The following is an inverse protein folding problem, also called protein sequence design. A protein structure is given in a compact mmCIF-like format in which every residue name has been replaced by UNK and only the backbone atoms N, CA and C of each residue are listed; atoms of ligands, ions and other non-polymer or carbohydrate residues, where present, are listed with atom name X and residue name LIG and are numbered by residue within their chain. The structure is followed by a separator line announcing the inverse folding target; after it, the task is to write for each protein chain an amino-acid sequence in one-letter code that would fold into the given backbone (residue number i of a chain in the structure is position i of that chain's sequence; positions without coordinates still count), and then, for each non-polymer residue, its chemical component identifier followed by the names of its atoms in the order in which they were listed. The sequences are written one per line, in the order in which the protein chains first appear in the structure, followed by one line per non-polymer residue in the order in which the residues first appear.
data_IF_391316884484
#
_entry.id   IF_391316884484
#
_cell.length_a   1.000
_cell.length_b   1.000
_cell.length_c   1.000
_cell.angle_alpha   90.00
_cell.angle_beta   90.00
_cell.angle_gamma   90.00
#
_symmetry.space_group_name_H-M   'P 1'
#
loop_
_entity.id
_entity.type
_entity.pdbx_description
1 polymer ?
#
# COMPACT_ATOMS: atom_id res chain seq x y z
N UNK A 1 14.57 -12.18 -37.33
CA UNK A 1 12.83 -11.36 -37.48
C UNK A 1 12.33 -10.59 -36.68
N UNK A 2 13.02 -10.56 -35.40
CA UNK A 2 12.63 -9.58 -34.50
C UNK A 2 13.32 -8.17 -34.23
N UNK A 3 14.09 -7.38 -35.42
CA UNK A 3 14.50 -6.32 -35.71
C UNK A 3 13.58 -5.22 -36.17
N UNK A 4 13.48 -4.20 -35.83
CA UNK A 4 12.61 -3.17 -36.68
C UNK A 4 12.00 -1.90 -34.94
N UNK A 5 12.30 -0.91 -35.49
CA UNK A 5 11.24 0.19 -35.00
C UNK A 5 10.24 0.30 -35.35
N UNK A 6 9.21 0.07 -34.46
CA UNK A 6 7.89 -0.61 -33.92
C UNK A 6 7.16 -1.76 -35.22
N UNK A 7 8.09 -2.98 -35.41
CA UNK A 7 8.09 -4.03 -36.19
C UNK A 7 7.36 -4.84 -35.03
N UNK A 8 6.12 -5.27 -35.91
CA UNK A 8 5.57 -6.37 -34.70
C UNK A 8 3.94 -5.62 -33.91
N UNK A 9 3.12 -5.03 -34.23
CA UNK A 9 2.11 -4.34 -33.62
C UNK A 9 1.12 -5.58 -32.99
N UNK A 10 2.28 -6.58 -31.47
CA UNK A 10 1.44 -7.77 -31.32
C UNK A 10 1.20 -6.94 -29.41
N UNK A 11 0.78 -7.80 -29.01
CA UNK A 11 -0.29 -7.37 -27.67
C UNK A 11 -0.23 -8.52 -26.48
N UNK A 12 0.15 -8.56 -25.57
CA UNK A 12 -0.67 -9.86 -24.78
C UNK A 12 -1.24 -8.74 -23.92
N UNK A 13 -2.67 -8.91 -23.35
CA UNK A 13 -3.68 -8.47 -22.85
C UNK A 13 -3.66 -8.99 -21.18
N UNK A 14 -4.08 -8.52 -20.15
CA UNK A 14 -4.60 -9.00 -18.82
C UNK A 14 -5.58 -10.15 -18.95
N UNK A 15 -5.84 -10.76 -18.20
CA UNK A 15 -6.88 -11.77 -17.41
C UNK A 15 -8.12 -10.75 -17.33
N UNK A 16 -7.75 -9.83 -16.99
CA UNK A 16 -9.72 -8.39 -16.60
C UNK A 16 -9.83 -8.31 -17.37
N UNK A 17 -9.00 -7.78 -18.92
CA UNK A 17 -9.09 -7.32 -19.75
C UNK A 17 -9.86 -8.06 -20.78
N UNK A 18 -9.67 -9.22 -20.74
CA UNK A 18 -9.99 -10.19 -21.45
C UNK A 18 -11.43 -11.03 -20.84
N UNK A 19 -11.60 -10.90 -19.73
CA UNK A 19 -12.83 -11.23 -19.14
C UNK A 19 -13.83 -9.88 -19.25
N UNK A 20 -13.64 -8.31 -18.90
CA UNK A 20 -14.08 -7.52 -18.75
C UNK A 20 -14.89 -6.95 -20.01
N UNK A 21 -13.84 -6.97 -21.39
CA UNK A 21 -14.38 -6.76 -22.91
C UNK A 21 -14.49 -7.57 -23.55
N UNK A 22 -13.89 -8.38 -23.34
CA UNK A 22 -14.12 -9.62 -24.70
C UNK A 22 -14.13 -10.75 -24.20
N UNK A 23 -15.42 -10.90 -22.73
CA UNK A 23 -16.36 -11.43 -22.24
C UNK A 23 -15.87 -13.39 -22.29
N UNK A 24 -14.18 -13.16 -22.39
CA UNK A 24 -13.84 -14.45 -22.09
C UNK A 24 -13.46 -15.57 -22.86
N UNK A 25 -13.35 -14.32 -24.24
CA UNK A 25 -13.64 -15.21 -25.82
C UNK A 25 -12.24 -15.97 -25.93
N UNK A 26 -12.37 -17.27 -25.76
CA UNK A 26 -11.40 -18.28 -26.15
C UNK A 26 -10.47 -18.10 -26.94
N UNK A 27 -10.75 -17.33 -28.01
CA UNK A 27 -10.88 -17.24 -29.67
C UNK A 27 -9.95 -15.65 -29.77
N UNK A 28 -9.72 -14.84 -29.07
CA UNK A 28 -9.36 -13.78 -28.52
C UNK A 28 -7.96 -13.74 -29.20
N UNK A 29 -6.65 -14.68 -28.96
CA UNK A 29 -5.89 -15.04 -29.28
C UNK A 29 -5.85 -15.35 -31.25
N UNK A 30 -4.57 -14.35 -31.92
CA UNK A 30 -4.56 -14.16 -33.17
C UNK A 30 -5.46 -13.32 -33.58
N UNK A 31 -6.63 -12.70 -32.87
CA UNK A 31 -7.62 -11.77 -33.34
C UNK A 31 -7.06 -10.03 -33.07
N UNK A 32 -7.00 -9.43 -34.44
CA UNK A 32 -6.76 -7.89 -34.45
C UNK A 32 -7.57 -7.09 -33.74
N UNK A 33 -7.41 -6.01 -32.79
CA UNK A 33 -8.23 -5.28 -32.15
C UNK A 33 -7.37 -3.99 -32.01
N UNK A 34 -8.49 -2.89 -31.93
CA UNK A 34 -8.19 -1.34 -31.85
C UNK A 34 -7.97 -1.14 -30.26
N UNK A 35 -6.68 -0.72 -29.95
CA UNK A 35 -6.63 -0.37 -28.55
C UNK A 35 -5.51 0.88 -29.23
N UNK A 36 -6.05 1.92 -28.00
CA UNK A 36 -5.36 3.42 -28.37
C UNK A 36 -5.20 3.65 -30.13
N UNK A 37 -6.08 3.46 -30.55
CA UNK A 37 -6.34 4.47 -32.06
C UNK A 37 -5.53 3.38 -33.02
N UNK A 38 -5.36 2.17 -32.51
CA UNK A 38 -4.12 1.46 -33.60
C UNK A 38 -4.55 -0.26 -33.55
N UNK A 39 -4.29 -0.87 -34.72
CA UNK A 39 -4.96 -2.41 -34.35
C UNK A 39 -3.35 -3.11 -33.29
N UNK A 40 -3.98 -3.78 -32.88
CA UNK A 40 -2.73 -4.67 -32.17
C UNK A 40 -3.31 -6.12 -32.29
N UNK A 41 -2.74 -7.28 -32.67
CA UNK A 41 -2.72 -8.50 -32.86
C UNK A 41 -2.77 -9.30 -31.55
N UNK A 42 -3.74 -9.33 -30.53
CA UNK A 42 -3.48 -9.97 -29.43
C UNK A 42 -3.06 -11.60 -29.72
N UNK A 43 -1.37 -11.66 -28.96
CA UNK A 43 -0.86 -12.43 -29.11
C UNK A 43 -1.31 -13.96 -27.79
N UNK A 44 -1.33 -13.02 -26.67
CA UNK A 44 -1.85 -13.86 -25.52
C UNK A 44 -2.29 -13.09 -24.11
N UNK A 45 -2.78 -13.93 -23.46
CA UNK A 45 -3.65 -14.04 -22.59
C UNK A 45 -2.81 -14.21 -21.15
N UNK A 46 -2.58 -12.68 -20.36
CA UNK A 46 -1.56 -13.28 -18.78
C UNK A 46 -2.36 -14.28 -18.30
N UNK A 47 -1.51 -14.93 -17.67
CA UNK A 47 -2.81 -15.81 -15.84
C UNK A 47 -3.32 -14.98 -15.31
N UNK A 48 -3.78 -15.72 -14.86
CA UNK A 48 -5.48 -14.65 -13.51
C UNK A 48 -4.01 -14.92 -12.24
N UNK A 49 -4.00 -13.52 -11.87
CA UNK A 49 -3.39 -12.54 -10.76
C UNK A 49 -1.89 -12.47 -10.95
N UNK A 50 -1.73 -12.22 -12.64
CA UNK A 50 -0.57 -11.11 -13.15
C UNK A 50 -1.37 -9.91 -13.52
N UNK A 51 -0.31 -8.93 -13.03
CA UNK A 51 -1.12 -7.63 -12.88
C UNK A 51 0.39 -6.66 -13.63
N UNK A 52 1.02 -7.36 -13.86
CA UNK A 52 2.63 -7.19 -14.45
C UNK A 52 3.76 -6.78 -13.21
N UNK A 53 4.60 -6.61 -13.80
CA UNK A 53 6.14 -6.18 -13.24
C UNK A 53 6.49 -5.19 -11.72
N UNK A 54 5.43 -4.29 -11.71
CA UNK A 54 5.08 -3.03 -11.26
C UNK A 54 4.39 -3.25 -10.09
N UNK A 55 5.42 -3.67 -8.81
CA UNK A 55 4.02 -3.79 -7.67
C UNK A 55 3.10 -2.72 -7.32
N UNK A 56 1.68 -2.61 -7.33
CA UNK A 56 0.91 -1.90 -6.51
C UNK A 56 0.13 -1.13 -7.94
N UNK A 57 0.60 -1.77 -9.36
CA UNK A 57 0.45 -1.32 -10.23
C UNK A 57 -0.51 -2.69 -10.73
N UNK A 58 -1.50 -2.03 -11.88
CA UNK A 58 -2.51 -3.14 -12.40
C UNK A 58 -2.74 -2.40 -14.04
N UNK A 59 -1.47 -3.55 -14.76
CA UNK A 59 -1.34 -2.95 -16.34
C UNK A 59 -2.34 -4.02 -16.74
N UNK A 60 -3.18 -3.64 -18.14
CA UNK A 60 -4.03 -4.05 -18.82
C UNK A 60 -3.50 -4.73 -20.38
N UNK A 61 -2.58 -4.39 -20.09
CA UNK A 61 -1.86 -4.56 -21.63
C UNK A 61 -0.25 -4.49 -21.47
N UNK A 62 0.51 -5.55 -22.25
CA UNK A 62 1.93 -5.38 -22.76
C UNK A 62 1.99 -5.30 -23.77
N UNK A 63 2.81 -5.04 -24.50
CA UNK A 63 3.48 -4.21 -26.25
C UNK A 63 4.82 -4.47 -25.96
N UNK A 64 5.85 -5.27 -27.16
CA UNK A 64 7.48 -5.12 -27.61
C UNK A 64 7.97 -3.77 -27.20
N UNK A 65 8.75 -3.56 -26.58
CA UNK A 65 9.36 -2.81 -26.29
C UNK A 65 10.53 -1.84 -27.74
N UNK A 66 10.15 -2.54 -28.75
CA UNK A 66 10.40 -2.12 -30.35
C UNK A 66 8.89 -1.31 -30.37
N UNK A 67 8.32 -0.89 -29.89
CA UNK A 67 7.24 -0.26 -30.26
C UNK A 67 7.03 0.97 -29.46
N UNK A 68 7.99 0.70 -28.55
CA UNK A 68 8.00 2.52 -27.17
C UNK A 68 7.52 3.59 -28.11
N UNK A 69 8.15 4.23 -29.10
CA UNK A 69 7.77 5.30 -29.62
C UNK A 69 6.33 5.35 -29.87
N UNK A 70 5.93 3.90 -30.52
CA UNK A 70 4.16 4.85 -30.64
C UNK A 70 3.15 4.87 -29.15
N UNK A 71 4.11 4.81 -27.88
CA UNK A 71 3.05 4.60 -26.79
C UNK A 71 3.52 6.04 -26.07
N UNK A 72 5.35 6.32 -26.31
CA UNK A 72 5.78 7.48 -25.56
C UNK A 72 6.30 8.88 -26.33
N UNK A 73 6.30 9.53 -25.79
CA UNK A 73 6.61 10.98 -27.08
C UNK A 73 8.09 11.19 -26.44
N UNK A 74 8.73 11.66 -27.84
CA UNK A 74 10.35 12.14 -27.36
C UNK A 74 11.25 11.32 -28.34
N UNK A 75 10.52 9.98 -29.42
CA UNK A 75 11.56 9.53 -30.33
C UNK A 75 11.30 8.07 -29.87
N UNK A 76 12.39 7.72 -30.83
CA UNK A 76 13.28 6.25 -30.29
C UNK A 76 14.15 5.76 -29.58
N UNK A 77 13.89 5.92 -27.68
CA UNK A 77 14.47 5.83 -26.80
C UNK A 77 15.61 4.51 -27.26
N UNK A 78 15.06 3.76 -27.78
CA UNK A 78 15.74 2.19 -28.07
C UNK A 78 17.70 3.05 -28.32
N UNK A 79 17.39 3.68 -29.53
CA UNK A 79 19.06 3.96 -30.18
C UNK A 79 19.90 4.75 -29.05
N UNK A 80 19.37 6.07 -27.99
CA UNK A 80 20.05 6.56 -27.06
C UNK A 80 20.70 5.78 -25.90
N UNK A 81 21.66 5.38 -26.01
CA UNK A 81 22.70 4.97 -24.97
C UNK A 81 21.85 6.14 -23.24
N UNK A 82 21.83 6.92 -23.50
CA UNK A 82 21.97 8.14 -22.61
C UNK A 82 20.34 7.64 -22.41
N UNK A 83 19.48 7.30 -22.74
CA UNK A 83 17.88 7.58 -22.33
C UNK A 83 17.95 6.42 -21.41
N UNK A 84 17.47 6.79 -19.62
CA UNK A 84 17.48 5.45 -18.95
C UNK A 84 15.86 5.62 -18.27
N UNK A 85 15.17 5.45 -19.21
CA UNK A 85 13.67 4.60 -18.87
C UNK A 85 13.14 3.33 -19.31
N UNK A 86 14.05 2.35 -19.10
CA UNK A 86 13.99 1.36 -19.21
C UNK A 86 14.12 0.50 -17.19
N UNK A 87 13.36 0.05 -17.08
CA UNK A 87 13.39 -0.50 -15.75
C UNK A 87 13.96 -2.50 -16.24
N UNK A 88 14.82 -2.99 -15.71
CA UNK A 88 15.74 -3.93 -15.77
C UNK A 88 14.50 -4.92 -14.99
N UNK A 89 14.05 -6.00 -15.27
CA UNK A 89 13.98 -7.31 -14.19
C UNK A 89 14.90 -8.28 -14.57
N UNK A 90 15.70 -9.38 -13.56
CA UNK A 90 16.76 -10.12 -13.68
C UNK A 90 15.52 -11.37 -12.84
N UNK A 91 16.06 -12.60 -13.18
CA UNK A 91 15.50 -13.52 -12.64
C UNK A 91 17.24 -14.37 -12.43
N UNK A 92 17.34 -14.82 -11.00
CA UNK A 92 18.17 -15.47 -10.60
C UNK A 92 18.25 -16.99 -10.72
N UNK A 93 18.83 -17.59 -11.41
CA UNK A 93 19.22 -19.21 -11.22
C UNK A 93 18.96 -19.60 -9.98
N UNK A 94 18.91 -20.89 -9.67
CA UNK A 94 18.53 -21.39 -8.09
C UNK A 94 19.77 -21.88 -7.80
N UNK A 95 19.97 -21.18 -6.53
CA UNK A 95 21.23 -21.40 -5.61
C UNK A 95 21.85 -20.51 -5.69
N UNK A 96 21.76 -19.16 -6.47
CA UNK A 96 22.68 -17.89 -6.44
C UNK A 96 22.52 -16.95 -5.95
N UNK A 97 23.62 -16.25 -5.23
CA UNK A 97 23.01 -15.34 -4.09
C UNK A 97 22.98 -14.19 -4.74
N UNK A 98 21.74 -13.08 -3.76
CA UNK A 98 22.21 -11.57 -4.32
C UNK A 98 23.57 -11.39 -4.77
N UNK A 99 24.52 -10.65 -3.36
CA UNK A 99 25.78 -10.64 -3.86
C UNK A 99 26.88 -11.03 -4.53
N UNK A 100 26.44 -12.66 -5.30
CA UNK A 100 26.45 -13.15 -6.37
C UNK A 100 26.20 -12.43 -7.90
N UNK A 101 25.31 -12.02 -7.64
CA UNK A 101 24.66 -11.34 -9.19
C UNK A 101 24.95 -9.59 -9.29
N UNK A 102 25.15 -9.13 -7.65
CA UNK A 102 25.76 -7.91 -7.52
C UNK A 102 27.01 -7.70 -8.42
N UNK A 103 27.63 -8.37 -7.73
CA UNK A 103 28.93 -8.54 -7.99
C UNK A 103 29.43 -8.68 -9.55
N UNK A 104 28.85 -9.89 -10.49
CA UNK A 104 28.49 -9.89 -11.95
C UNK A 104 27.81 -8.68 -13.02
N UNK A 105 26.82 -7.67 -12.15
CA UNK A 105 26.29 -6.93 -12.72
C UNK A 105 27.37 -5.83 -12.52
N UNK A 106 28.04 -5.27 -11.02
CA UNK A 106 29.16 -4.45 -10.80
C UNK A 106 30.03 -4.71 -12.02
N UNK A 107 30.69 -5.82 -12.37
CA UNK A 107 31.61 -5.97 -13.72
C UNK A 107 31.35 -5.73 -14.98
N UNK A 108 30.01 -6.10 -14.93
CA UNK A 108 29.37 -5.19 -16.26
C UNK A 108 29.06 -3.61 -16.48
N UNK A 109 28.92 -3.16 -15.19
CA UNK A 109 29.04 -1.79 -15.04
C UNK A 109 30.09 -1.03 -15.22
N UNK A 110 31.33 -1.99 -14.90
CA UNK A 110 32.74 -0.95 -15.08
C UNK A 110 32.84 -1.35 -16.31
N UNK A 111 32.26 -2.52 -17.11
CA UNK A 111 32.89 -2.60 -19.07
C UNK A 111 32.34 -1.62 -19.65
N UNK A 112 30.59 -1.40 -19.03
CA UNK A 112 30.11 -0.45 -19.72
C UNK A 112 30.52 0.55 -19.67
N UNK A 113 31.25 1.13 -18.74
CA UNK A 113 31.80 2.86 -18.10
C UNK A 113 33.24 2.75 -19.01
N UNK A 114 33.91 1.76 -18.92
CA UNK A 114 35.09 1.70 -19.95
C UNK A 114 34.80 1.48 -21.46
N UNK A 115 33.69 1.16 -22.26
CA UNK A 115 33.43 0.71 -23.11
C UNK A 115 32.40 2.25 -23.73
N UNK A 116 31.94 2.74 -23.11
CA UNK A 116 30.59 3.83 -22.98
C UNK A 116 31.10 5.04 -22.10
N UNK A 117 32.42 5.38 -22.00
CA UNK A 117 32.78 6.66 -21.09
C UNK A 117 31.42 7.82 -21.15
N UNK A 118 31.42 8.24 -22.19
CA UNK A 118 29.91 9.39 -22.20
C UNK A 118 28.66 9.02 -21.39
N UNK A 119 28.66 8.28 -21.78
CA UNK A 119 27.00 7.73 -20.80
C UNK A 119 26.87 7.23 -19.70
N UNK A 120 28.06 6.56 -19.67
CA UNK A 120 27.48 5.30 -18.50
C UNK A 120 29.04 5.49 -17.21
N UNK A 121 30.01 6.80 -17.36
CA UNK A 121 30.91 7.33 -16.47
C UNK A 121 30.42 7.42 -15.11
N UNK A 122 30.48 6.90 -14.24
CA UNK A 122 30.02 6.86 -12.89
C UNK A 122 28.83 6.59 -12.38
N UNK A 123 28.21 5.71 -13.31
CA UNK A 123 26.93 5.44 -13.34
C UNK A 123 27.03 3.27 -12.70
N UNK A 124 26.79 3.10 -11.66
CA UNK A 124 26.52 2.07 -10.90
C UNK A 124 25.20 0.88 -11.33
N UNK A 125 25.25 -0.35 -11.09
CA UNK A 125 23.78 -0.81 -11.16
C UNK A 125 23.75 -1.65 -10.02
N UNK A 126 22.35 -0.94 -9.27
CA UNK A 126 22.18 -2.06 -7.82
C UNK A 126 21.24 -2.87 -8.06
N UNK A 127 21.44 -4.12 -7.46
CA UNK A 127 20.17 -5.25 -7.30
C UNK A 127 19.69 -5.25 -6.33
N UNK A 128 17.94 -4.82 -6.46
CA UNK A 128 17.37 -4.74 -5.54
C UNK A 128 15.89 -5.84 -5.64
N UNK A 129 15.60 -6.03 -4.50
CA UNK A 129 14.51 -7.56 -4.41
C UNK A 129 13.67 -6.88 -4.70
N UNK A 130 12.63 -7.14 -6.07
CA UNK A 130 11.44 -6.18 -6.72
C UNK A 130 10.45 -5.74 -5.75
N UNK A 131 9.92 -5.72 -4.82
CA UNK A 131 9.37 -5.34 -4.06
C UNK A 131 9.99 -3.66 -2.91
N UNK A 132 11.67 -3.60 -2.92
CA UNK A 132 12.22 -2.39 -2.83
C UNK A 132 12.80 -1.71 -3.80
N UNK A 133 12.19 -1.78 -5.12
CA UNK A 133 12.64 -1.29 -6.45
C UNK A 133 12.08 0.04 -6.22
N UNK A 134 12.72 1.26 -6.63
CA UNK A 134 12.16 2.60 -6.69
C UNK A 134 11.06 3.05 -7.53
N UNK A 135 11.19 2.01 -8.32
CA UNK A 135 9.85 1.91 -9.49
C UNK A 135 8.92 1.54 -8.96
N UNK A 136 8.47 1.02 -8.15
CA UNK A 136 7.29 -0.22 -7.64
C UNK A 136 6.90 0.88 -6.83
N UNK A 137 5.31 0.73 -6.57
CA UNK A 137 4.28 1.40 -5.78
C UNK A 137 4.23 0.99 -3.80
N UNK A 138 4.99 0.07 -3.92
CA UNK A 138 5.20 -0.44 -3.00
C UNK A 138 5.92 0.41 -1.67
N UNK A 139 7.27 1.06 -2.28
CA UNK A 139 7.71 1.75 -0.69
C UNK A 139 7.00 3.01 -0.74
N UNK A 140 5.89 3.66 -1.39
CA UNK A 140 4.79 4.55 -0.99
C UNK A 140 3.91 3.89 -0.34
N UNK A 141 3.45 2.65 -0.31
CA UNK A 141 2.06 2.30 0.15
C UNK A 141 2.72 1.34 1.66
N UNK A 142 4.20 0.59 1.74
CA UNK A 142 4.90 0.12 2.83
C UNK A 142 4.40 0.68 4.22
N UNK A 143 4.66 2.30 4.26
CA UNK A 143 4.84 3.10 5.76
C UNK A 143 2.96 3.41 6.41
N UNK A 144 2.44 3.59 5.05
CA UNK A 144 0.86 3.63 5.28
C UNK A 144 0.25 2.03 5.91
N UNK A 145 0.73 0.97 5.09
CA UNK A 145 0.64 -0.11 5.55
C UNK A 145 1.09 -0.38 7.18
N UNK A 146 2.64 -0.61 7.39
CA UNK A 146 2.94 -0.55 8.51
C UNK A 146 2.11 0.19 9.86
N UNK A 147 1.79 1.68 9.61
CA UNK A 147 1.25 2.29 10.06
C UNK A 147 -0.34 2.14 10.49
N UNK A 148 -1.09 1.39 9.39
CA UNK A 148 -2.16 0.72 9.85
C UNK A 148 -2.22 -0.57 10.96
N UNK A 149 -1.11 -1.44 10.24
CA UNK A 149 -1.33 -2.61 11.00
C UNK A 149 -0.49 -2.17 12.52
N UNK A 150 0.06 -1.24 12.76
CA UNK A 150 0.84 -0.90 14.16
C UNK A 150 -0.71 -0.02 14.66
N UNK A 151 -1.61 0.55 14.44
CA UNK A 151 -2.71 0.74 14.71
C UNK A 151 -3.90 -0.76 15.01
N UNK A 152 -4.12 -1.13 14.18
CA UNK A 152 -4.63 -2.78 14.01
C UNK A 152 -4.13 -3.61 15.76
N UNK A 153 -2.83 -3.51 15.80
CA UNK A 153 -2.37 -4.14 16.99
C UNK A 153 -2.75 -3.13 18.08
N UNK A 154 -2.63 -2.07 18.45
CA UNK A 154 -3.27 -1.48 19.09
C UNK A 154 -4.63 -1.60 20.12
N UNK A 155 -5.28 -1.13 18.79
CA UNK A 155 -7.15 -1.55 19.05
C UNK A 155 -7.21 -3.57 19.74
N UNK A 156 -6.44 -4.03 19.08
CA UNK A 156 -6.75 -5.54 19.60
C UNK A 156 -6.25 -5.43 20.78
N UNK A 157 -5.02 -5.27 21.17
CA UNK A 157 -4.34 -5.32 22.29
C UNK A 157 -5.48 -4.35 23.76
N UNK A 158 -5.91 -3.03 23.26
CA UNK A 158 -6.62 -2.45 23.94
C UNK A 158 -8.16 -3.83 24.37
N UNK A 159 -8.92 -4.47 22.90
CA UNK A 159 -9.68 -5.11 23.15
C UNK A 159 -9.72 -6.36 23.94
N UNK A 160 -8.36 -6.98 24.24
CA UNK A 160 -7.86 -8.40 24.96
C UNK A 160 -8.19 -7.13 26.54
N UNK A 161 -7.56 -6.31 26.79
CA UNK A 161 -7.53 -5.84 28.27
C UNK A 161 -8.40 -5.45 28.45
N UNK A 162 -9.73 -5.00 27.52
CA UNK A 162 -11.04 -4.69 28.47
C UNK A 162 -12.04 -6.11 28.40
N UNK A 163 -11.88 -7.45 27.42
CA UNK A 163 -12.21 -8.84 27.63
C UNK A 163 -12.01 -9.27 28.88
N UNK A 164 -10.62 -9.15 29.22
CA UNK A 164 -9.89 -9.40 30.53
C UNK A 164 -10.23 -8.89 31.70
N UNK A 165 -10.70 -7.60 31.78
CA UNK A 165 -11.02 -6.98 32.65
C UNK A 165 -12.34 -7.34 33.10
N UNK A 166 -13.33 -7.31 31.95
CA UNK A 166 -14.79 -8.05 32.11
C UNK A 166 -15.14 -9.27 32.94
N UNK A 167 -14.12 -10.24 31.98
CA UNK A 167 -13.92 -11.94 32.90
C UNK A 167 -13.51 -11.79 34.24
N UNK A 168 -12.39 -10.96 34.51
CA UNK A 168 -12.01 -10.61 35.52
C UNK A 168 -12.97 -10.02 36.89
N UNK A 169 -14.14 -9.08 36.22
CA UNK A 169 -15.38 -8.83 37.01
C UNK A 169 -16.34 -9.93 37.29
N UNK A 170 -16.42 -10.44 35.80
CA UNK A 170 -17.78 -11.16 36.28
C UNK A 170 -17.41 -12.30 37.23
N UNK A 171 -15.87 -12.94 37.33
CA UNK A 171 -15.49 -14.27 38.35
C UNK A 171 -15.52 -14.04 39.61
N UNK A 172 -15.31 -12.18 39.97
CA UNK A 172 -15.21 -12.28 41.10
C UNK A 172 -16.60 -11.99 41.93
N UNK A 173 -17.75 -11.18 40.77
CA UNK A 173 -18.89 -11.50 41.10
C UNK A 173 -19.70 -12.41 41.26
N UNK A 174 -19.43 -13.67 41.12
CA UNK A 174 -19.63 -15.09 41.06
C UNK A 174 -18.98 -16.05 41.99
N UNK A 175 -18.16 -15.37 42.85
CA UNK A 175 -17.00 -16.04 43.67
C UNK A 175 -17.84 -16.68 44.76
N UNK A 176 -18.77 -15.94 45.30
CA UNK A 176 -19.48 -16.77 46.09
C UNK A 176 -20.33 -18.34 46.01
N UNK A 177 -20.65 -18.11 44.50
CA UNK A 177 -21.18 -19.37 44.57
C UNK A 177 -20.11 -20.67 44.03
N UNK A 178 -18.86 -20.16 43.11
CA UNK A 178 -18.09 -20.55 42.93
C UNK A 178 -17.35 -21.42 44.10
N UNK A 179 -17.32 -20.41 45.49
CA UNK A 179 -16.73 -20.76 46.55
C UNK A 179 -17.77 -22.10 47.69
N UNK A 180 -18.89 -21.74 47.56
CA UNK A 180 -19.78 -22.45 48.19
C UNK A 180 -20.19 -24.04 47.14
N UNK A 181 -20.05 -23.99 46.01
CA UNK A 181 -20.03 -25.07 45.28
C UNK A 181 -18.43 -26.43 45.73
N UNK A 182 -17.34 -25.30 45.46
CA UNK A 182 -16.33 -25.97 46.26
C UNK A 182 -16.78 -26.57 47.33
N UNK A 183 -17.07 -26.04 48.07
CA UNK A 183 -17.51 -26.57 49.67
C UNK A 183 -18.37 -27.56 49.64
N UNK A 184 -19.23 -27.51 49.05
CA UNK A 184 -19.95 -28.85 48.75
C UNK A 184 -19.52 -29.88 47.36
N UNK A 185 -18.45 -29.73 47.41
CA UNK A 185 -17.21 -31.13 46.95
C UNK A 185 -17.13 -31.21 45.51
N UNK A 186 -17.52 -30.05 44.47
CA UNK A 186 -17.27 -29.62 43.60
C UNK A 186 -15.80 -29.98 42.99
N UNK A 187 -15.18 -30.10 42.32
CA UNK A 187 -13.82 -30.48 41.78
C UNK A 187 -13.18 -29.39 41.42
N UNK A 188 -12.28 -28.74 41.66
CA UNK A 188 -11.32 -27.64 40.96
C UNK A 188 -11.26 -27.45 39.77
N UNK A 189 -11.10 -29.00 39.35
CA UNK A 189 -11.22 -29.21 37.51
C UNK A 189 -12.53 -29.06 36.96
N UNK A 190 -13.48 -29.08 37.93
CA UNK A 190 -15.39 -29.11 36.63
C UNK A 190 -15.44 -27.03 37.14
N UNK A 191 -15.06 -26.39 37.53
CA UNK A 191 -15.37 -25.29 37.85
C UNK A 191 -14.55 -24.26 36.80
N UNK A 192 -13.47 -25.07 36.37
CA UNK A 192 -12.12 -24.25 35.64
C UNK A 192 -12.73 -24.49 34.55
N UNK A 193 -13.11 -26.02 34.10
CA UNK A 193 -14.02 -26.15 32.67
C UNK A 193 -14.96 -25.01 32.05
N UNK A 194 -15.96 -24.92 33.52
CA UNK A 194 -17.03 -24.62 33.17
C UNK A 194 -16.71 -23.52 32.36
N UNK A 195 -15.81 -21.97 33.25
CA UNK A 195 -15.23 -20.94 33.04
C UNK A 195 -14.73 -20.62 31.77
N UNK A 196 -13.73 -21.54 31.39
CA UNK A 196 -13.21 -21.74 30.30
C UNK A 196 -13.90 -22.09 28.95
N UNK A 197 -15.05 -23.25 29.37
CA UNK A 197 -15.69 -23.03 28.33
C UNK A 197 -16.97 -21.69 27.91
N UNK A 198 -17.52 -21.37 29.30
CA UNK A 198 -18.24 -19.93 28.65
C UNK A 198 -17.35 -18.66 28.20
N UNK A 199 -16.05 -18.65 28.74
CA UNK A 199 -15.23 -17.77 27.72
C UNK A 199 -14.80 -18.40 25.91
N UNK A 200 -14.46 -19.44 26.12
CA UNK A 200 -14.11 -20.03 24.48
C UNK A 200 -15.61 -19.55 23.92
N UNK A 201 -16.79 -20.18 24.30
CA UNK A 201 -18.19 -20.16 23.42
C UNK A 201 -18.40 -18.54 23.29
N UNK A 202 -18.06 -17.65 23.69
CA UNK A 202 -18.05 -15.96 23.49
C UNK A 202 -16.71 -15.52 22.64
N UNK A 203 -15.53 -16.10 22.40
CA UNK A 203 -14.31 -15.92 22.36
C UNK A 203 -14.87 -16.24 20.66
N UNK A 204 -15.60 -17.67 20.43
CA UNK A 204 -15.64 -17.75 19.06
C UNK A 204 -16.85 -17.22 18.70
N UNK A 205 -17.79 -16.75 19.33
CA UNK A 205 -19.01 -15.59 18.94
C UNK A 205 -18.30 -14.66 18.27
N UNK A 206 -17.75 -13.73 18.82
CA UNK A 206 -16.89 -13.04 19.12
C UNK A 206 -16.24 -13.11 17.73
N UNK A 207 -14.99 -14.40 17.34
CA UNK A 207 -14.12 -14.02 16.21
C UNK A 207 -15.21 -14.48 14.90
N UNK A 208 -16.19 -15.05 14.97
CA UNK A 208 -17.02 -15.56 13.95
C UNK A 208 -17.88 -14.31 13.53
N UNK A 209 -18.34 -12.98 14.54
CA UNK A 209 -18.63 -12.18 14.02
C UNK A 209 -18.10 -11.01 13.45
N UNK A 210 -16.46 -11.24 14.13
CA UNK A 210 -15.57 -10.21 13.58
C UNK A 210 -15.06 -10.61 12.20
N UNK A 211 -15.18 -11.56 11.52
CA UNK A 211 -15.16 -12.58 10.43
C UNK A 211 -15.67 -11.81 9.86
N UNK A 212 -16.94 -12.00 9.82
CA UNK A 212 -18.31 -11.37 8.50
C UNK A 212 -18.37 -10.30 9.14
N UNK A 213 -18.07 -9.27 9.86
CA UNK A 213 -18.08 -7.61 9.73
C UNK A 213 -16.83 -7.66 8.96
N UNK A 214 -15.83 -7.68 8.93
CA UNK A 214 -14.30 -7.64 8.31
C UNK A 214 -14.42 -8.03 6.53
N UNK A 215 -15.08 -8.75 6.87
CA UNK A 215 -16.03 -9.09 4.96
C UNK A 215 -16.31 -8.51 4.59
N UNK A 216 -18.04 -7.29 5.02
CA UNK A 216 -18.52 -6.55 5.04
C UNK A 216 -17.64 -4.67 4.53
N UNK A 217 -16.93 -4.65 5.81
CA UNK A 217 -15.86 -3.78 5.87
C UNK A 217 -14.98 -3.64 4.58
N UNK A 218 -14.61 -4.97 4.52
CA UNK A 218 -13.48 -4.91 2.88
C UNK A 218 -13.94 -4.51 1.99
N UNK A 219 -15.53 -5.25 1.99
CA UNK A 219 -16.63 -4.82 0.16
C UNK A 219 -17.16 -3.29 0.38
N UNK A 220 -17.30 -2.24 1.60
CA UNK A 220 -17.71 -1.22 1.49
C UNK A 220 -16.32 -0.44 1.33
N UNK A 221 -15.14 -0.42 1.59
CA UNK A 221 -14.36 0.16 1.34
C UNK A 221 -13.15 0.06 -0.46
N UNK A 222 -13.61 -0.62 -1.18
CA UNK A 222 -14.00 -0.80 -2.34
C UNK A 222 -14.66 0.03 -3.23
N UNK A 223 -15.85 0.41 -2.47
CA UNK A 223 -16.38 0.96 -3.15
C UNK A 223 -16.31 2.25 -3.08
N UNK A 224 -15.73 2.96 -1.42
CA UNK A 224 -15.84 4.38 -0.77
C UNK A 224 -14.25 4.65 -1.94
N UNK A 225 -13.22 4.15 -2.02
CA UNK A 225 -12.32 4.68 -2.65
C UNK A 225 -12.45 4.90 -4.43
N UNK A 226 -12.29 6.05 -4.58
CA UNK A 226 -12.29 6.78 -6.01
C UNK A 226 -11.53 5.63 -6.95
N UNK A 227 -12.07 5.60 -8.29
CA UNK A 227 -10.75 5.16 -9.17
C UNK A 227 -10.14 6.16 -9.26
N UNK A 228 -9.34 5.74 -9.08
CA UNK A 228 -7.30 6.47 -9.34
C UNK A 228 -7.32 6.45 -10.47
N UNK A 229 -6.76 7.65 -11.16
CA UNK A 229 -6.18 7.93 -11.99
C UNK A 229 -4.63 6.38 -12.29
N UNK A 230 -4.30 6.17 -11.71
CA UNK A 230 -2.96 5.09 -11.81
C UNK A 230 -4.05 3.94 -11.26
N UNK A 231 -3.77 2.69 -11.62
CA UNK A 231 -4.19 1.31 -12.04
C UNK A 231 -3.94 0.66 -10.45
N UNK A 232 -4.04 1.31 -9.63
CA UNK A 232 -3.76 0.50 -7.89
C UNK A 232 -4.35 -0.21 -7.90
N UNK A 233 -3.71 -1.87 -8.00
CA UNK A 233 -4.41 -2.80 -7.08
C UNK A 233 -3.98 -3.25 -5.89
N UNK A 234 -5.21 -2.94 -5.04
CA UNK A 234 -5.43 -3.54 -3.30
C UNK A 234 -5.96 -5.19 -3.66
N UNK A 235 -5.28 -5.85 -3.57
CA UNK A 235 -6.12 -7.23 -3.28
C UNK A 235 -6.42 -7.24 -1.94
N UNK A 236 -8.00 -6.78 -1.62
CA UNK A 236 -8.40 -7.04 -0.24
C UNK A 236 -8.62 -8.34 0.39
N UNK A 237 -8.18 -8.92 -0.15
CA UNK A 237 -8.60 -10.69 0.16
C UNK A 237 -8.33 -10.74 1.58
N UNK A 238 -9.05 -11.17 2.52
CA UNK A 238 -8.83 -11.64 4.08
C UNK A 238 -7.46 -12.53 3.92
N UNK A 239 -6.56 -12.66 4.49
CA UNK A 239 -5.52 -13.62 4.98
C UNK A 239 -5.75 -14.42 5.83
N UNK A 240 -5.89 -15.54 5.90
CA UNK A 240 -6.30 -16.47 6.17
C UNK A 240 -5.07 -16.70 7.74
N UNK A 241 -4.23 -16.34 7.85
CA UNK A 241 -2.88 -16.24 8.67
C UNK A 241 -2.99 -15.05 9.64
N UNK A 242 -3.13 -13.95 8.75
CA UNK A 242 -4.08 -12.55 9.98
C UNK A 242 -5.01 -13.60 10.63
N UNK A 243 -6.31 -13.72 10.64
CA UNK A 243 -7.34 -14.28 11.36
C UNK A 243 -6.74 -15.16 11.95
N UNK A 244 -6.24 -16.39 11.65
CA UNK A 244 -5.59 -17.39 12.33
C UNK A 244 -4.71 -16.63 13.77
N UNK A 245 -3.70 -15.49 13.68
CA UNK A 245 -2.67 -15.03 14.63
C UNK A 245 -4.26 -14.22 15.09
N UNK A 246 -5.15 -13.81 14.81
CA UNK A 246 -6.26 -12.63 15.55
C UNK A 246 -6.66 -13.65 16.75
N UNK A 247 -7.16 -15.06 16.16
CA UNK A 247 -8.66 -15.60 17.15
C UNK A 247 -7.24 -16.11 17.88
N UNK A 248 -6.16 -16.65 17.32
CA UNK A 248 -5.16 -17.15 18.35
C UNK A 248 -4.42 -16.33 19.56
N UNK A 249 -4.93 -14.93 19.52
CA UNK A 249 -4.17 -13.74 20.19
C UNK A 249 -6.07 -13.80 21.02
N UNK A 250 -6.60 -13.98 21.03
CA UNK A 250 -8.12 -13.68 21.28
C UNK A 250 -7.56 -15.03 22.57
N UNK A 251 -7.67 -15.87 21.99
CA UNK A 251 -7.57 -17.62 22.74
C UNK A 251 -7.01 -17.48 23.47
N UNK A 252 -5.85 -16.69 23.38
CA UNK A 252 -4.61 -17.20 24.45
C UNK A 252 -5.08 -15.99 25.81
N UNK A 253 -5.35 -14.64 25.08
CA UNK A 253 -5.75 -13.81 26.43
C UNK A 253 -7.11 -14.11 27.02
N UNK A 254 -7.87 -15.07 26.47
CA UNK A 254 -9.06 -15.24 27.24
C UNK A 254 -8.58 -16.60 28.36
N UNK A 255 -7.90 -17.54 28.14
CA UNK A 255 -7.21 -18.81 28.52
C UNK A 255 -6.45 -17.89 30.05
N UNK A 256 -5.18 -17.08 29.34
CA UNK A 256 -4.81 -16.50 30.56
C UNK A 256 -5.16 -15.60 31.35
N UNK A 257 -6.14 -14.84 31.09
CA UNK A 257 -7.18 -14.00 31.98
C UNK A 257 -8.52 -14.91 32.74
N UNK A 258 -8.37 -16.30 32.19
CA UNK A 258 -9.49 -17.19 32.96
C UNK A 258 -8.90 -17.97 34.48
N UNK A 259 -7.75 -18.31 33.81
CA UNK A 259 -6.85 -18.69 34.94
C UNK A 259 -6.14 -18.31 36.05
N UNK A 260 -5.79 -17.33 35.67
CA UNK A 260 -5.53 -15.96 36.79
C UNK A 260 -6.30 -16.17 38.24
N UNK A 261 -8.23 -16.15 38.12
CA UNK A 261 -8.38 -15.89 39.29
C UNK A 261 -8.54 -17.83 39.77
N UNK A 262 -8.68 -18.46 39.50
CA UNK A 262 -8.23 -20.15 39.93
C UNK A 262 -7.20 -20.41 40.36
N UNK A 263 -5.97 -19.70 39.84
CA UNK A 263 -4.96 -19.87 41.17
C UNK A 263 -4.70 -19.31 41.72
N UNK A 264 -5.61 -18.16 41.44
CA UNK A 264 -6.08 -17.00 42.84
C UNK A 264 -6.76 -17.93 44.42
N UNK A 265 -7.72 -18.35 43.88
CA UNK A 265 -8.54 -19.02 44.37
C UNK A 265 -8.09 -20.95 45.19
N UNK A 266 -6.90 -20.91 44.59
CA UNK A 266 -6.34 -21.84 45.63
C UNK A 266 -5.06 -21.56 46.34
N UNK A 267 -4.95 -20.35 46.77
CA UNK A 267 -4.42 -19.54 48.07
C UNK A 267 -5.27 -19.31 49.33
N UNK A 268 -6.84 -19.39 48.80
CA UNK A 268 -7.07 -18.94 50.04
C UNK A 268 -7.63 -20.01 50.93
N UNK A 269 -7.72 -19.58 52.08
CA UNK A 269 -7.85 -21.16 53.03
C UNK A 269 -9.58 -21.10 53.06
N UNK A 270 -9.71 -22.01 52.82
CA UNK A 270 -11.54 -22.17 53.39
C UNK A 270 -12.37 -21.85 54.59
N UNK A 271 -11.21 -21.82 55.47
CA UNK A 271 -11.64 -21.43 56.76
C UNK A 271 -11.39 -19.73 57.10
N UNK A 272 -11.23 -18.64 56.08
CA UNK A 272 -10.95 -17.84 56.19
C UNK A 272 -12.17 -16.87 55.40
N UNK A 273 -12.36 -17.84 54.52
CA UNK A 273 -13.79 -16.97 53.22
C UNK A 273 -15.56 -17.12 53.77
N UNK A 274 -15.47 -18.04 55.12
CA UNK A 274 -16.51 -18.44 54.94
C UNK A 274 -16.25 -17.10 56.77
N UNK A 275 -15.71 -16.61 57.13
CA UNK A 275 -15.47 -15.75 58.80
C UNK A 275 -14.88 -14.64 58.38
N UNK A 276 -15.15 -13.96 56.87
CA UNK A 276 -14.88 -12.28 56.76
C UNK A 276 -15.65 -11.40 56.15
N UNK A 277 -16.58 -10.75 56.97
CA UNK A 277 -17.33 -9.60 56.67
C UNK A 277 -16.24 -8.29 57.23
N UNK A 278 -15.05 -8.66 57.34
CA UNK A 278 -14.10 -7.74 58.01
C UNK A 278 -12.72 -7.85 58.05
N UNK A 279 -11.92 -8.60 57.21
CA UNK A 279 -10.59 -9.17 57.23
C UNK A 279 -9.55 -9.56 56.50
N UNK A 280 -10.28 -9.40 54.73
CA UNK A 280 -9.27 -9.91 53.66
C UNK A 280 -8.98 -8.39 53.29
N UNK A 281 -7.93 -7.53 53.76
CA UNK A 281 -7.18 -6.31 53.30
C UNK A 281 -6.11 -7.03 52.32
N UNK A 282 -5.59 -8.36 52.72
CA UNK A 282 -3.98 -8.39 51.98
C UNK A 282 -4.47 -9.00 50.66
N UNK A 283 -5.34 -9.80 50.52
CA UNK A 283 -5.79 -10.47 48.89
C UNK A 283 -6.29 -9.37 48.05
N UNK A 284 -6.88 -8.66 48.80
CA UNK A 284 -7.90 -7.33 47.94
C UNK A 284 -6.73 -6.27 47.29
N UNK A 285 -5.63 -5.99 47.93
CA UNK A 285 -4.34 -5.32 47.23
C UNK A 285 -3.85 -5.76 45.90
N UNK A 286 -3.52 -6.76 46.01
CA UNK A 286 -2.96 -7.87 44.78
C UNK A 286 -3.88 -7.83 43.29
N UNK A 287 -5.17 -8.02 43.65
CA UNK A 287 -6.06 -7.95 42.59
C UNK A 287 -6.65 -6.59 42.46
N UNK A 288 -6.66 -5.36 43.44
CA UNK A 288 -6.83 -3.92 43.08
C UNK A 288 -5.55 -3.66 42.00
N UNK A 289 -4.50 -4.22 42.21
CA UNK A 289 -2.93 -3.73 41.68
C UNK A 289 -3.02 -4.41 40.39
N UNK A 290 -3.67 -5.69 39.78
CA UNK A 290 -3.60 -6.49 38.62
C UNK A 290 -4.29 -5.89 37.81
N UNK A 291 -5.96 -5.51 38.33
CA UNK A 291 -6.79 -4.50 37.69
C UNK A 291 -6.76 -2.88 37.64
N UNK A 292 -5.67 -2.34 38.15
CA UNK A 292 -5.17 -1.03 38.12
C UNK A 292 -4.23 -1.16 37.02
N UNK A 293 -3.20 -2.01 36.77
CA UNK A 293 -2.49 -2.29 36.17
C UNK A 293 -3.11 -1.87 34.40
N UNK A 294 -3.99 -3.35 34.73
CA UNK A 294 -4.65 -3.63 33.66
C UNK A 294 -5.44 -2.33 32.82
N UNK A 295 -5.79 -1.10 33.85
CA UNK A 295 -6.85 -0.15 33.46
C UNK A 295 -5.76 1.11 32.78
N UNK A 296 -4.44 1.24 33.22
CA UNK A 296 -3.40 2.09 33.35
C UNK A 296 -2.78 1.46 31.82
N UNK A 297 -2.77 0.25 31.75
CA UNK A 297 -2.15 0.21 30.11
C UNK A 297 -3.30 0.03 28.99
N UNK A 298 -4.47 0.22 29.54
CA UNK A 298 -5.68 0.49 28.49
C UNK A 298 -5.72 2.04 28.06
N UNK A 299 -5.93 2.82 29.33
CA UNK A 299 -5.77 4.34 29.44
C UNK A 299 -4.52 4.60 28.31
N UNK A 300 -3.65 3.99 28.52
CA UNK A 300 -1.73 4.75 28.12
C UNK A 300 -2.02 4.18 26.88
N UNK A 301 -2.21 2.88 26.67
CA UNK A 301 -2.81 2.46 24.93
C UNK A 301 -3.61 3.33 24.04
N UNK A 302 -5.08 3.61 24.84
CA UNK A 302 -6.81 4.42 24.32
C UNK A 302 -5.75 5.90 23.99
N UNK A 303 -4.73 6.21 25.01
CA UNK A 303 -4.51 8.13 25.02
C UNK A 303 -3.53 7.76 23.62
N UNK A 304 -2.39 6.82 23.48
CA UNK A 304 -1.72 6.98 22.58
C UNK A 304 -2.36 6.82 21.00
N UNK A 305 -3.57 6.06 20.93
CA UNK A 305 -4.14 5.95 19.88
C UNK A 305 -4.91 7.33 19.65
N UNK A 306 -5.57 7.93 20.33
CA UNK A 306 -6.10 8.89 20.38
C UNK A 306 -5.39 10.23 20.03
N UNK A 307 -4.29 10.37 20.43
CA UNK A 307 -3.56 11.36 20.22
C UNK A 307 -2.73 11.25 18.76
N UNK A 308 -2.60 9.98 18.75
CA UNK A 308 -2.22 9.74 17.15
C UNK A 308 -3.28 9.57 15.73
N UNK A 309 -4.44 9.46 15.98
CA UNK A 309 -5.71 9.46 15.69
C UNK A 309 -5.53 11.53 15.21
N UNK A 310 -5.92 12.38 16.15
CA UNK A 310 -5.45 13.65 16.59
C UNK A 310 -4.14 14.22 15.89
N UNK A 311 -3.04 13.65 15.88
CA UNK A 311 -2.26 13.97 14.45
C UNK A 311 -2.29 13.73 13.56
N UNK A 312 -3.05 12.74 12.96
CA UNK A 312 -3.28 12.60 11.40
C UNK A 312 -4.73 13.24 10.99
N UNK A 313 -5.75 13.89 11.86
CA UNK A 313 -6.75 15.01 11.59
C UNK A 313 -6.24 16.08 11.51
N UNK A 314 -5.23 16.82 12.54
CA UNK A 314 -4.27 18.22 12.03
C UNK A 314 -3.31 18.03 11.19
N UNK A 315 -2.80 17.09 10.86
CA UNK A 315 -1.46 16.58 9.62
C UNK A 315 -2.86 16.77 8.24
N UNK A 316 -3.99 16.17 8.50
CA UNK A 316 -4.34 16.11 7.03
C UNK A 316 -5.52 17.78 7.13
N UNK A 317 -5.80 18.71 7.97
CA UNK A 317 -6.17 19.54 7.88
C UNK A 317 -4.74 20.59 8.02
N UNK A 318 -3.78 20.46 8.05
CA UNK A 318 -2.44 21.04 7.48
C UNK A 318 -2.37 20.84 6.29
N UNK A 319 -2.09 19.86 6.19
CA UNK A 319 -2.50 19.22 4.16
C UNK A 319 -3.05 20.69 3.26
N UNK A 320 -4.01 20.03 3.68
CA UNK A 320 -5.48 20.66 3.26
C UNK A 320 -5.45 22.65 3.08
N UNK A 321 -5.31 22.54 4.48
CA UNK A 321 -4.95 24.02 4.46
C UNK A 321 -3.40 24.99 4.00
N UNK A 322 -2.79 24.20 4.15
CA UNK A 322 -1.18 24.68 3.95
C UNK A 322 -1.32 25.23 2.35
N UNK A 323 -1.05 26.34 2.15
CA UNK A 323 -1.05 26.98 0.64
C UNK A 323 0.40 26.26 0.04
N UNK A 324 0.21 25.52 -1.05
CA UNK A 324 0.94 24.91 -1.64
C UNK A 324 2.14 26.10 -2.43
N UNK A 325 2.03 27.20 -1.98
CA UNK A 325 2.35 28.08 -3.15
C UNK A 325 2.23 28.40 -4.53
N UNK A 326 1.40 28.10 -4.32
CA UNK A 326 0.02 27.95 -5.89
C UNK A 326 -1.08 27.43 -5.92
N UNK A 327 -2.04 28.29 -6.76
CA UNK A 327 -3.48 28.45 -6.42
C UNK A 327 -3.71 26.99 -6.58
N UNK A 328 -4.53 26.85 -5.98
CA UNK A 328 -5.73 25.39 -5.84
C UNK A 328 -7.11 25.81 -6.15
N UNK A 329 -7.59 26.62 -5.69
CA UNK A 329 -9.14 27.19 -5.79
C UNK A 329 -9.24 28.07 -7.44
N UNK A 330 -10.49 27.21 -7.88
CA UNK A 330 -10.94 27.61 -8.86
C UNK A 330 -9.90 26.92 -10.85
N UNK A 331 -8.72 26.07 -10.14
CA UNK A 331 -7.86 25.80 -11.38
C UNK A 331 -8.48 23.78 -11.53
N UNK A 332 -8.83 23.84 -12.51
CA UNK A 332 -9.27 22.82 -13.18
C UNK A 332 -8.45 21.71 -13.89
N UNK A 333 -7.97 20.98 -14.15
CA UNK A 333 -6.60 20.15 -14.75
C UNK A 333 -7.47 19.03 -15.51
N UNK A 334 -6.60 19.02 -16.71
CA UNK A 334 -7.22 18.04 -17.76
C UNK A 334 -6.00 17.03 -18.79
N UNK A 335 -6.17 15.99 -19.00
CA UNK A 335 -5.54 15.40 -19.61
C UNK A 335 -5.76 14.88 -21.10
N UNK A 336 -5.02 15.10 -21.95
CA UNK A 336 -4.94 14.24 -23.07
C UNK A 336 -3.59 13.52 -23.62
N UNK A 337 -3.73 12.47 -23.85
CA UNK A 337 -2.56 11.95 -24.40
C UNK A 337 -2.64 11.63 -26.23
N UNK A 338 -2.66 12.57 -27.21
CA UNK A 338 -3.04 12.59 -28.79
C UNK A 338 -1.89 11.79 -29.33
N UNK A 339 -0.65 11.31 -28.29
CA UNK A 339 0.17 10.44 -29.53
C UNK A 339 -0.41 8.69 -29.28
N UNK A 340 -1.16 8.50 -28.34
CA UNK A 340 -2.03 7.63 -28.09
C UNK A 340 -3.11 7.58 -28.58
N UNK A 341 -3.71 8.17 -29.28
CA UNK A 341 -4.51 8.39 -30.00
C UNK A 341 -4.27 8.96 -31.61
N UNK A 342 -2.69 8.17 -31.91
CA UNK A 342 -2.41 8.32 -33.67
C UNK A 342 -1.89 9.71 -33.61
N UNK A 343 -2.01 11.19 -32.91
CA UNK A 343 -1.37 12.42 -33.92
C UNK A 343 0.13 12.48 -34.16
N UNK A 344 0.65 13.10 -34.99
CA UNK A 344 1.91 12.67 -35.37
C UNK A 344 2.43 14.40 -34.30
N UNK A 345 3.34 14.67 -34.43
CA UNK A 345 4.22 15.87 -33.49
C UNK A 345 3.38 17.23 -34.46
N UNK A 346 3.45 17.73 -35.40
CA UNK A 346 2.90 18.85 -36.18
C UNK A 346 1.57 18.53 -36.11
N UNK A 347 0.67 17.97 -36.22
CA UNK A 347 -1.16 18.14 -35.96
C UNK A 347 -0.80 17.65 -34.32
N UNK A 348 -0.73 17.51 -33.43
CA UNK A 348 -0.31 17.51 -32.12
C UNK A 348 -0.01 19.08 -31.53
N UNK A 349 1.07 19.42 -32.09
CA UNK A 349 1.10 21.05 -31.86
C UNK A 349 0.12 21.83 -32.07
N UNK A 350 -0.61 21.64 -33.62
CA UNK A 350 -1.43 22.32 -34.12
C UNK A 350 -3.05 22.02 -33.59
N UNK A 351 -3.22 20.70 -32.76
CA UNK A 351 -4.00 20.55 -31.96
C UNK A 351 -4.61 21.76 -30.50
N UNK A 352 -3.11 21.67 -29.90
CA UNK A 352 -2.44 22.11 -28.67
C UNK A 352 -2.88 24.09 -29.16
N UNK A 353 -2.33 24.21 -29.91
CA UNK A 353 -2.70 25.91 -30.52
C UNK A 353 -4.15 26.49 -30.28
N UNK A 354 -4.70 25.36 -31.44
CA UNK A 354 -6.11 25.67 -31.51
C UNK A 354 -7.21 25.46 -30.37
N UNK A 355 -6.40 24.40 -29.36
CA UNK A 355 -7.34 24.20 -28.27
C UNK A 355 -7.17 25.24 -27.39
N UNK A 356 -6.02 25.74 -27.64
CA UNK A 356 -6.07 26.51 -26.65
C UNK A 356 -6.47 27.71 -26.18
N UNK A 357 -6.61 28.39 -28.20
CA UNK A 357 -7.10 29.37 -28.21
C UNK A 357 -8.53 29.19 -28.00
N UNK A 358 -9.00 27.59 -28.06
CA UNK A 358 -10.96 27.77 -27.81
C UNK A 358 -11.09 27.90 -26.10
N UNK A 359 -9.93 27.39 -25.54
CA UNK A 359 -10.32 27.35 -24.35
C UNK A 359 -10.42 28.56 -23.71
N UNK A 360 -8.95 29.27 -23.90
CA UNK A 360 -9.17 30.81 -23.35
C UNK A 360 -10.31 31.93 -23.76
N UNK A 361 -11.20 31.40 -24.85
CA UNK A 361 -12.31 32.10 -25.50
C UNK A 361 -13.55 31.68 -24.50
N UNK A 362 -13.79 30.67 -23.91
CA UNK A 362 -14.73 30.13 -23.08
C UNK A 362 -15.21 31.18 -22.41
N UNK A 363 -16.69 31.66 -21.77
CA UNK A 363 -16.42 32.72 -21.05
C UNK A 363 -16.22 31.84 -19.25
N UNK A 364 -15.97 33.00 -18.60
CA UNK A 364 -15.60 32.65 -17.39
C UNK A 364 -13.83 31.98 -16.86
N UNK A 365 -13.43 31.39 -18.25
CA UNK A 365 -11.30 31.37 -18.06
C UNK A 365 -11.09 32.80 -18.06
N UNK A 366 -10.32 32.58 -16.80
CA UNK A 366 -9.36 33.90 -16.33
C UNK A 366 -7.91 33.83 -17.47
N UNK A 367 -7.74 32.41 -16.87
CA UNK A 367 -6.26 31.59 -17.61
C UNK A 367 -6.12 30.01 -17.70
N UNK A 368 -4.88 30.27 -18.80
CA UNK A 368 -5.44 28.47 -19.22
C UNK A 368 -3.55 28.45 -19.74
N UNK A 369 -3.12 26.90 -19.33
CA UNK A 369 -1.83 26.86 -20.42
C UNK A 369 -1.72 25.26 -20.19
N UNK A 370 -0.80 25.09 -20.57
CA UNK A 370 -0.39 23.03 -20.39
C UNK A 370 0.79 23.38 -19.66
N UNK A 371 1.30 21.97 -19.04
CA UNK A 371 2.28 21.66 -18.65
C UNK A 371 2.14 20.17 -18.58
N UNK A 372 3.54 19.91 -18.54
CA UNK A 372 3.68 18.42 -18.89
C UNK A 372 3.98 17.13 -17.64
N UNK A 373 3.98 18.37 -16.42
CA UNK A 373 3.24 17.46 -15.01
C UNK A 373 2.40 18.62 -14.10
N UNK A 374 1.81 17.92 -13.45
CA UNK A 374 1.19 18.97 -12.44
C UNK A 374 2.01 19.36 -11.18
N UNK A 375 1.90 19.87 -10.13
CA UNK A 375 2.68 20.10 -8.93
C UNK A 375 2.08 19.15 -7.94
N UNK A 376 2.81 18.15 -6.91
CA UNK A 376 2.02 17.43 -6.39
C UNK A 376 1.36 16.31 -7.12
N UNK A 377 1.52 15.92 -8.85
CA UNK A 377 1.20 14.98 -9.45
C UNK A 377 2.07 13.89 -9.28
N UNK A 378 1.44 12.59 -9.34
CA UNK A 378 2.09 11.32 -10.08
C UNK A 378 2.78 10.80 -10.76
N UNK A 379 3.33 11.42 -11.83
CA UNK A 379 4.50 11.52 -12.87
C UNK A 379 5.22 12.35 -12.49
N UNK A 380 6.69 11.50 -12.68
CA UNK A 380 7.93 11.95 -12.96
C UNK A 380 8.08 12.94 -13.82
N UNK A 381 8.90 13.79 -13.83
CA UNK A 381 9.58 15.13 -13.97
C UNK A 381 10.39 14.73 -15.40
N UNK A 382 10.29 15.45 -16.21
CA UNK A 382 11.58 15.36 -17.65
C UNK A 382 12.84 15.51 -16.95
N UNK A 383 13.70 14.59 -17.08
CA UNK A 383 15.34 14.93 -17.27
C UNK A 383 16.00 15.43 -18.07
N UNK A 384 17.09 15.87 -18.01
CA UNK A 384 17.58 16.27 -19.48
C UNK A 384 19.52 16.21 -18.73
N UNK A 385 20.43 16.21 -19.24
CA UNK A 385 21.69 16.31 -18.70
C UNK A 385 21.98 18.05 -18.93
N UNK A 386 22.18 18.72 -18.57
CA UNK A 386 22.98 20.18 -17.93
C UNK A 386 24.53 20.76 -18.16
N UNK A 387 25.06 21.68 -18.75
CA UNK A 387 26.15 21.66 -18.94
C UNK A 387 25.88 23.30 -18.37
N UNK A 388 27.20 23.72 -17.53
CA UNK A 388 26.86 24.62 -17.02
C UNK A 388 28.19 25.42 -16.96
N UNK A 389 28.44 26.90 -17.88
CA UNK A 389 29.53 27.24 -18.13
C UNK A 389 30.07 28.22 -17.10
N UNK A 390 31.05 27.50 -17.02
CA UNK A 390 32.37 27.92 -15.79
C UNK A 390 32.43 26.96 -15.03
N UNK A 391 31.23 25.91 -14.80
CA UNK A 391 31.96 24.70 -13.93
C UNK A 391 32.17 23.37 -14.74
N UNK A 392 33.39 22.18 -14.33
CA UNK A 392 33.44 21.20 -14.69
C UNK A 392 33.09 20.16 -13.82
N UNK A 393 32.33 19.37 -14.01
CA UNK A 393 31.68 18.33 -13.31
C UNK A 393 32.89 17.30 -13.09
N UNK A 394 33.16 17.10 -11.51
CA UNK A 394 33.46 15.80 -11.61
C UNK A 394 33.72 14.80 -12.14
N UNK A 395 34.71 13.94 -12.67
CA UNK A 395 35.17 12.93 -13.42
C UNK A 395 34.16 11.73 -13.10
N UNK A 396 33.59 11.77 -11.86
CA UNK A 396 32.32 10.56 -11.58
C UNK A 396 30.57 11.54 -11.39
N UNK A 397 30.79 12.72 -11.94
CA UNK A 397 29.84 13.73 -11.88
C UNK A 397 29.09 13.51 -13.23
N UNK A 398 27.81 13.56 -13.45
CA UNK A 398 27.05 14.00 -14.41
C UNK A 398 26.00 14.48 -13.79
N UNK A 399 25.86 15.59 -14.65
CA UNK A 399 24.57 16.54 -13.30
C UNK A 399 23.32 16.43 -14.83
N UNK A 400 22.55 15.68 -13.85
CA UNK A 400 20.81 16.09 -14.32
C UNK A 400 20.12 16.84 -13.58
N UNK A 401 19.35 17.45 -14.39
CA UNK A 401 18.41 18.49 -14.19
C UNK A 401 16.78 17.71 -14.22
N UNK A 402 15.84 17.83 -13.20
CA UNK A 402 14.36 17.78 -13.35
C UNK A 402 13.79 18.52 -14.23
N UNK A 403 13.21 18.90 -14.67
CA UNK A 403 12.52 20.07 -15.51
C UNK A 403 11.00 19.43 -16.18
N UNK A 404 9.81 21.09 -16.10
CA UNK A 404 8.80 20.53 -16.61
C UNK A 404 9.02 21.56 -17.71
N UNK A 405 7.99 21.19 -18.59
CA UNK A 405 8.04 21.97 -19.93
C UNK A 405 6.27 22.29 -19.20
N UNK A 406 6.30 24.00 -19.61
CA UNK A 406 5.13 24.65 -18.92
C UNK A 406 4.62 25.42 -20.34
N UNK A 407 3.42 25.69 -20.75
CA UNK A 407 3.35 26.67 -21.66
C UNK A 407 3.86 28.36 -20.83
N UNK A 408 3.69 29.11 -21.74
CA UNK A 408 4.12 30.53 -21.36
C UNK A 408 3.26 31.21 -20.31
N UNK A 409 1.98 30.63 -19.91
CA UNK A 409 1.40 31.54 -19.40
C UNK A 409 0.64 30.58 -18.15
N UNK A 410 1.69 29.47 -17.80
CA UNK A 410 1.62 28.48 -16.55
C UNK A 410 1.31 29.11 -15.16
N UNK A 411 2.67 29.86 -14.99
CA UNK A 411 2.98 30.44 -13.92
C UNK A 411 1.72 31.41 -13.29
N UNK A 412 1.30 32.40 -14.70
CA UNK A 412 0.44 33.51 -14.23
C UNK A 412 -1.23 32.62 -14.09
N UNK A 413 -1.49 31.22 -14.32
CA UNK A 413 -2.75 30.22 -14.31
C UNK A 413 -2.39 29.38 -13.24
N UNK A 414 -1.34 29.30 -12.82
CA UNK A 414 -1.22 28.54 -11.30
C UNK A 414 -0.51 29.28 -9.99
N UNK A 415 -0.98 30.56 -10.40
CA UNK A 415 -0.56 32.30 -9.30
C UNK A 415 0.51 32.22 -8.70
N UNK A 416 1.96 31.61 -9.41
CA UNK A 416 2.78 31.34 -8.57
C UNK A 416 3.64 32.31 -8.97
#
# INVERSE_FOLDING_TARGET
EDFGRNAHPVTVISYQLWQNRFHGDPLIVGKTQVLNGRPHTIVGVAPKGFYGTFIGYSWKLWVPISMQERFEPGGYKMENRGERWIEGFLRMKPGVTAEQVQAEVSTLAERLENSYPETNRGQGIKVLPLWKAPFNGASFMLPTLGIALGIGVLVLLIVCANVSNLLLVRFFARRHEITARIALGAGRGRVLQQLLTEGLILSLIGAAGGVVLAYWCRNLLSVLIPPRSAPVFLPGQMDWRVLVLSAGVCLISTVLFGLVPVLESSKVDLASALKTESGSVIGARGRARVRGGLVVVQVSLSFVLLVGAGLVVLSLEKIRTASPGFSIDGVLNTAVNLMATGYDTQRAKNFHDAFMERVQAVPGIESAAYGRVIPLGYRSYSEASIAVEGYEPARNEQPILEYNEVGPSYFATMGI
#
